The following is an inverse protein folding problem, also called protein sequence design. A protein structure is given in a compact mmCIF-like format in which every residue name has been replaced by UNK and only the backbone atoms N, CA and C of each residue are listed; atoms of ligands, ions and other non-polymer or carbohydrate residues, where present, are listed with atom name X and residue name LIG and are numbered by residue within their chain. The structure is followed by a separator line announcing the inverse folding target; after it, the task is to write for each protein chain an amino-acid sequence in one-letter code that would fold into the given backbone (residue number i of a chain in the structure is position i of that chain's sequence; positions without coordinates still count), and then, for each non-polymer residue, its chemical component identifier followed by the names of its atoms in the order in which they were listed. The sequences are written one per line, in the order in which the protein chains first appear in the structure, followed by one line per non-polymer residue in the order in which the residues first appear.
data_IF_643010466464
#
_entry.id   IF_643010466464
#
_cell.length_a   1.000
_cell.length_b   1.000
_cell.length_c   1.000
_cell.angle_alpha   90.00
_cell.angle_beta   90.00
_cell.angle_gamma   90.00
#
_symmetry.space_group_name_H-M   'P 1'
#
loop_
_entity.id
_entity.type
_entity.pdbx_description
1 polymer ?
#
# COMPACT_ATOMS: atom_id res chain seq x y z
N UNK A 1 -6.50 -28.40 -11.36
CA UNK A 1 -6.01 -27.54 -11.00
C UNK A 1 -5.43 -26.70 -11.32
N UNK A 2 -6.29 -25.60 -11.64
CA UNK A 2 -6.42 -24.42 -12.38
C UNK A 2 -5.34 -23.34 -11.21
N UNK A 3 -4.12 -23.11 -11.30
CA UNK A 3 -3.74 -22.28 -10.22
C UNK A 3 -4.05 -21.32 -11.20
N UNK A 4 -5.03 -20.65 -10.10
CA UNK A 4 -5.57 -19.12 -10.47
C UNK A 4 -4.50 -17.95 -10.45
N UNK A 5 -3.39 -17.65 -11.50
CA UNK A 5 -2.43 -17.09 -11.82
C UNK A 5 -2.63 -15.85 -10.67
N UNK A 6 -3.63 -15.10 -11.02
CA UNK A 6 -4.09 -14.04 -9.94
C UNK A 6 -3.84 -14.54 -8.64
N UNK A 7 -4.50 -15.24 -7.96
CA UNK A 7 -4.14 -15.30 -6.89
C UNK A 7 -2.86 -15.97 -5.77
N UNK A 8 -2.07 -16.74 -6.82
CA UNK A 8 -0.52 -16.62 -6.67
C UNK A 8 0.27 -15.22 -6.56
N UNK A 9 -0.41 -14.61 -7.71
CA UNK A 9 0.54 -13.11 -7.40
C UNK A 9 0.22 -12.27 -6.31
N UNK A 10 -1.39 -12.58 -5.52
CA UNK A 10 -1.11 -11.49 -4.40
C UNK A 10 -0.45 -12.14 -3.48
N UNK A 11 -0.20 -13.60 -3.58
CA UNK A 11 0.65 -14.54 -2.46
C UNK A 11 1.73 -13.93 -2.72
N UNK A 12 2.37 -14.11 -4.01
CA UNK A 12 4.14 -13.77 -3.95
C UNK A 12 4.18 -12.01 -3.85
N UNK A 13 3.26 -11.20 -3.75
CA UNK A 13 2.62 -9.76 -3.39
C UNK A 13 3.33 -9.88 -1.87
N UNK A 14 2.21 -10.04 -1.49
CA UNK A 14 1.74 -10.04 0.24
C UNK A 14 3.61 -10.66 0.54
N UNK A 15 4.26 -11.76 0.08
CA UNK A 15 5.28 -12.45 0.89
C UNK A 15 6.52 -11.32 0.16
N UNK A 16 6.73 -10.58 -0.93
CA UNK A 16 7.70 -9.77 -1.29
C UNK A 16 7.68 -8.44 -0.43
N UNK A 17 6.70 -7.75 0.16
CA UNK A 17 5.97 -6.95 0.78
C UNK A 17 6.76 -7.07 2.02
N UNK A 18 6.45 -8.47 2.73
CA UNK A 18 6.63 -8.78 4.56
C UNK A 18 8.26 -8.47 3.93
N UNK A 19 8.96 -9.53 3.35
CA UNK A 19 10.33 -9.29 3.20
C UNK A 19 10.82 -8.23 2.83
N UNK A 20 10.18 -6.99 2.37
CA UNK A 20 10.60 -5.63 2.54
C UNK A 20 10.48 -4.79 3.23
N UNK A 21 9.56 -4.94 4.11
CA UNK A 21 9.13 -4.57 5.51
C UNK A 21 10.22 -5.05 6.80
N UNK A 22 10.49 -6.60 6.38
CA UNK A 22 10.88 -6.84 7.23
C UNK A 22 12.98 -6.30 7.64
N UNK A 23 13.07 -5.89 6.14
CA UNK A 23 14.50 -5.50 6.04
C UNK A 23 14.43 -4.14 6.17
N UNK A 24 13.74 -3.45 6.20
CA UNK A 24 12.94 -1.84 6.71
C UNK A 24 13.15 -1.73 7.81
N UNK A 25 12.26 -2.84 8.64
CA UNK A 25 12.42 -2.93 10.03
C UNK A 25 13.75 -3.18 10.73
N UNK A 26 14.17 -4.32 10.24
CA UNK A 26 15.68 -4.52 11.01
C UNK A 26 16.69 -3.24 10.59
N UNK A 27 16.70 -2.45 9.43
CA UNK A 27 17.82 -1.39 9.72
C UNK A 27 16.68 -0.48 10.43
N UNK A 28 15.78 -0.31 11.18
CA UNK A 28 15.23 0.73 12.49
C UNK A 28 15.42 0.88 13.68
N UNK A 29 15.68 -0.96 13.57
CA UNK A 29 16.08 -1.70 15.07
C UNK A 29 14.64 -2.43 15.78
N UNK A 30 13.61 -2.84 14.94
CA UNK A 30 12.37 -3.14 14.88
C UNK A 30 13.21 -5.12 15.88
N UNK A 31 12.68 -5.50 16.63
CA UNK A 31 12.79 -6.98 17.02
C UNK A 31 11.85 -7.51 16.02
N UNK A 32 12.30 -8.87 15.77
CA UNK A 32 11.73 -9.76 14.80
C UNK A 32 10.74 -10.50 14.97
N UNK A 33 10.34 -10.46 16.76
CA UNK A 33 9.26 -10.53 17.26
C UNK A 33 7.96 -10.04 16.70
N UNK A 34 7.81 -8.51 17.26
CA UNK A 34 6.94 -7.25 17.19
C UNK A 34 6.60 -7.21 15.43
N UNK A 35 7.95 -7.14 15.08
CA UNK A 35 7.47 -7.03 13.17
C UNK A 35 6.77 -8.79 13.31
N UNK A 36 6.79 -9.76 13.15
CA UNK A 36 5.88 -10.67 12.81
C UNK A 36 4.73 -11.05 13.22
N UNK A 37 4.44 -10.03 14.58
CA UNK A 37 3.41 -10.01 15.00
C UNK A 37 1.90 -8.86 14.00
N UNK A 38 2.82 -7.74 13.74
CA UNK A 38 2.36 -6.22 12.83
C UNK A 38 2.31 -7.21 11.63
N UNK A 39 3.15 -8.26 11.16
CA UNK A 39 3.10 -8.10 9.65
C UNK A 39 1.49 -9.53 9.87
N UNK A 40 1.31 -10.39 10.76
CA UNK A 40 0.22 -11.51 11.05
C UNK A 40 -0.92 -10.29 10.72
N UNK A 41 -1.09 -9.43 12.09
CA UNK A 41 -2.26 -8.49 11.80
C UNK A 41 -2.38 -7.73 10.67
N UNK A 42 -1.50 -7.18 10.15
CA UNK A 42 -1.25 -6.55 8.58
C UNK A 42 -2.27 -7.57 7.38
N UNK A 43 -1.46 -8.13 7.41
CA UNK A 43 -2.13 -9.60 6.46
C UNK A 43 -3.51 -9.82 6.70
N UNK A 44 -3.68 -10.13 7.93
CA UNK A 44 -5.10 -10.98 8.83
C UNK A 44 -6.26 -9.62 7.87
N UNK A 45 -5.68 -8.19 8.36
CA UNK A 45 -6.82 -7.06 7.74
C UNK A 45 -6.52 -6.70 6.28
N UNK A 46 -5.84 -6.45 5.68
CA UNK A 46 -5.88 -7.17 4.41
C UNK A 46 -6.86 -8.09 3.74
N UNK A 47 -6.70 -9.11 4.57
CA UNK A 47 -7.48 -10.49 3.73
C UNK A 47 -9.18 -9.86 4.22
N UNK A 48 -9.56 -9.60 5.38
CA UNK A 48 -10.30 -9.13 5.85
C UNK A 48 -11.15 -8.46 5.00
N UNK A 49 -10.66 -7.32 5.03
CA UNK A 49 -11.00 -6.09 4.46
C UNK A 49 -11.45 -6.15 3.07
N UNK A 50 -9.85 -6.81 2.24
CA UNK A 50 -10.54 -6.75 0.78
C UNK A 50 -12.00 -7.90 0.58
N UNK A 51 -11.96 -9.56 1.12
CA UNK A 51 -12.92 -10.21 0.85
C UNK A 51 -13.94 -9.47 1.54
N UNK A 52 -14.31 -8.78 2.73
CA UNK A 52 -15.90 -7.89 2.72
C UNK A 52 -16.45 -6.96 1.69
N UNK A 53 -14.86 -6.32 1.32
CA UNK A 53 -15.25 -4.67 0.38
C UNK A 53 -16.05 -5.77 -1.21
N UNK A 54 -15.10 -7.03 -1.22
CA UNK A 54 -15.90 -7.46 -2.40
C UNK A 54 -16.64 -7.75 -2.22
N UNK A 55 -17.28 -8.37 -1.43
CA UNK A 55 -18.48 -9.24 -1.18
C UNK A 55 -19.68 -8.16 -1.11
N UNK A 56 -19.26 -7.30 -0.57
CA UNK A 56 -20.26 -5.71 -0.84
C UNK A 56 -20.33 -5.22 -1.79
N UNK A 57 -19.48 -4.57 -2.58
CA UNK A 57 -19.74 -4.28 -3.53
C UNK A 57 -20.09 -5.07 -5.16
N UNK A 58 -19.95 -6.57 -4.69
CA UNK A 58 -20.64 -7.61 -5.39
C UNK A 58 -22.48 -7.42 -5.16
N UNK A 59 -22.79 -7.52 -4.01
CA UNK A 59 -23.87 -7.33 -3.63
C UNK A 59 -23.72 -9.08 -2.99
N UNK A 60 -22.90 -9.60 -2.79
CA UNK A 60 -22.79 -10.78 -2.00
C UNK A 60 -22.81 -11.49 -3.35
N UNK A 61 -22.68 -11.42 -4.41
CA UNK A 61 -22.76 -12.15 -5.64
C UNK A 61 -21.37 -12.91 -6.40
N UNK A 62 -20.08 -12.27 -5.76
CA UNK A 62 -19.14 -12.77 -6.05
C UNK A 62 -17.78 -13.04 -4.88
N UNK A 63 -16.95 -14.06 -5.00
CA UNK A 63 -15.97 -13.85 -4.29
C UNK A 63 -14.55 -13.53 -4.96
N UNK A 64 -14.16 -12.70 -3.77
CA UNK A 64 -13.09 -12.19 -4.66
C UNK A 64 -11.87 -11.11 -3.82
N UNK A 65 -10.61 -10.52 -4.29
CA UNK A 65 -9.71 -9.75 -3.49
C UNK A 65 -10.08 -8.20 -4.65
N UNK A 66 -10.48 -7.52 -3.60
CA UNK A 66 -10.52 -5.91 -4.25
C UNK A 66 -8.94 -5.32 -3.81
N UNK A 67 -8.02 -4.75 -4.70
CA UNK A 67 -7.02 -4.31 -4.69
C UNK A 67 -7.13 -2.87 -3.52
N UNK A 68 -8.32 -2.35 -3.75
CA UNK A 68 -8.73 -1.43 -2.67
C UNK A 68 -8.63 -1.55 -1.23
N UNK A 69 -9.46 -2.57 -1.11
CA UNK A 69 -9.97 -3.05 0.30
C UNK A 69 -8.51 -4.06 0.87
N UNK A 70 -7.31 -4.15 0.22
CA UNK A 70 -5.93 -4.54 0.23
C UNK A 70 -4.90 -3.28 1.32
N UNK A 71 -5.75 -2.04 0.27
CA UNK A 71 -4.97 -0.76 0.59
C UNK A 71 -5.59 -0.30 2.10
N UNK A 72 -6.91 0.13 2.13
CA UNK A 72 -7.70 0.06 3.02
C UNK A 72 -7.18 -0.75 4.74
N UNK A 73 -7.50 -2.21 4.21
CA UNK A 73 -7.09 -2.83 5.10
C UNK A 73 -5.64 -2.92 6.05
N UNK A 74 -4.49 -2.94 5.05
CA UNK A 74 -3.14 -2.44 5.60
C UNK A 74 -3.21 -1.28 6.28
N UNK A 75 -4.23 -0.10 6.22
CA UNK A 75 -3.58 1.25 6.44
C UNK A 75 -4.78 1.03 7.75
N UNK A 76 -5.85 0.33 7.83
CA UNK A 76 -6.54 -0.03 9.46
C UNK A 76 -5.24 -0.78 10.26
N UNK A 77 -4.64 -1.77 9.73
CA UNK A 77 -4.09 -3.07 10.14
C UNK A 77 -3.28 -1.76 10.79
N UNK A 78 -2.00 -1.15 9.94
CA UNK A 78 -0.92 -0.16 10.68
C UNK A 78 -1.62 0.67 11.89
N UNK A 79 -2.75 1.18 11.68
CA UNK A 79 -3.53 1.90 12.57
C UNK A 79 -3.27 1.22 14.33
N UNK A 80 -4.00 0.14 14.02
CA UNK A 80 -3.95 -1.09 15.32
C UNK A 80 -2.88 -1.27 15.46
N UNK A 81 -1.16 -1.72 14.82
CA UNK A 81 -0.36 -2.22 15.29
C UNK A 81 0.55 -0.75 16.05
N UNK A 82 0.08 0.02 15.46
CA UNK A 82 0.98 1.69 15.97
C UNK A 82 0.21 1.63 17.38
N UNK A 83 -1.11 1.28 17.94
CA UNK A 83 -2.22 1.66 18.88
C UNK A 83 -1.11 0.13 20.16
N UNK A 84 -1.14 -0.50 19.55
CA UNK A 84 -0.59 -2.24 20.09
C UNK A 84 0.80 -2.19 20.66
N UNK A 85 1.66 -2.15 19.37
CA UNK A 85 2.92 -1.99 19.91
C UNK A 85 3.98 -0.71 19.93
N UNK A 86 3.65 0.27 21.62
CA UNK A 86 4.02 1.53 21.91
C UNK A 86 5.92 1.95 21.77
N UNK A 87 6.35 0.74 21.70
CA UNK A 87 8.30 0.84 21.43
C UNK A 87 8.59 1.24 20.12
N UNK A 88 8.30 0.15 19.27
CA UNK A 88 8.58 0.54 17.90
C UNK A 88 7.28 1.26 17.11
N UNK A 89 6.71 2.25 17.63
CA UNK A 89 5.17 3.30 17.11
C UNK A 89 6.54 4.47 15.70
N UNK A 90 5.72 4.59 14.79
CA UNK A 90 6.42 5.04 14.04
C UNK A 90 7.01 4.10 13.12
N UNK A 91 8.11 3.73 13.25
CA UNK A 91 9.23 2.74 13.02
C UNK A 91 8.59 1.32 12.08
N UNK A 92 7.17 1.02 12.41
CA UNK A 92 6.38 -0.17 12.32
C UNK A 92 5.82 0.67 10.96
N UNK A 93 4.74 2.08 11.06
CA UNK A 93 4.41 2.80 9.92
C UNK A 93 5.37 2.97 8.81
N UNK A 94 6.76 3.04 9.30
CA UNK A 94 7.46 4.07 8.01
C UNK A 94 7.44 2.58 7.15
N UNK A 95 8.23 1.05 7.97
CA UNK A 95 8.33 -0.15 7.24
C UNK A 95 7.21 -0.78 6.45
N UNK A 96 5.93 -0.85 6.30
CA UNK A 96 4.60 -1.15 5.84
C UNK A 96 4.96 -0.01 4.67
N UNK A 97 4.56 0.92 4.86
CA UNK A 97 4.20 1.83 4.03
C UNK A 97 5.19 2.44 2.68
N UNK A 98 6.06 2.36 3.44
CA UNK A 98 7.30 2.37 1.75
C UNK A 98 7.59 0.92 1.55
N UNK A 99 6.65 -0.18 1.83
CA UNK A 99 6.47 -2.12 0.91
C UNK A 99 5.26 -1.86 0.41
N UNK A 100 4.84 -0.90 0.61
CA UNK A 100 3.39 -0.73 0.01
C UNK A 100 3.28 -0.51 -1.62
N UNK A 101 3.79 0.23 -2.23
CA UNK A 101 3.93 0.64 -3.45
C UNK A 101 4.80 -0.74 -4.09
N UNK A 102 5.86 -1.30 -3.51
CA UNK A 102 6.39 -2.73 -3.96
C UNK A 102 5.38 -3.75 -3.89
N UNK A 103 4.46 -4.03 -2.71
CA UNK A 103 3.74 -4.94 -3.00
C UNK A 103 2.41 -4.65 -4.26
N UNK A 104 2.43 -3.23 -4.68
CA UNK A 104 1.17 -2.41 -5.17
C UNK A 104 1.69 -3.35 -6.43
N UNK A 105 2.67 -3.08 -7.39
CA UNK A 105 3.43 -3.25 -8.52
C UNK A 105 3.33 -4.67 -8.57
N UNK A 106 3.36 -5.79 -7.76
CA UNK A 106 3.84 -7.73 -7.95
C UNK A 106 2.51 -7.39 -8.30
N UNK A 107 1.37 -6.96 -7.51
CA UNK A 107 0.04 -7.78 -8.05
C UNK A 107 -0.89 -6.94 -9.11
N UNK A 108 0.07 -6.03 -9.51
CA UNK A 108 -0.42 -5.46 -11.06
C UNK A 108 0.32 -6.29 -11.92
N UNK A 109 1.53 -6.83 -11.94
CA UNK A 109 2.03 -7.77 -12.68
C UNK A 109 1.14 -9.26 -12.65
N UNK A 110 0.60 -9.70 -11.83
CA UNK A 110 -0.29 -10.32 -11.79
C UNK A 110 -1.35 -10.18 -12.73
N UNK A 111 -1.74 -9.32 -12.54
CA UNK A 111 -3.16 -8.62 -13.29
C UNK A 111 -3.07 -8.58 -14.46
N UNK A 112 -2.23 -8.35 -15.30
CA UNK A 112 -1.53 -8.49 -16.40
C UNK A 112 -1.50 -9.72 -16.94
N UNK A 113 -0.84 -10.28 -16.43
CA UNK A 113 -0.39 -12.10 -16.73
C UNK A 113 -2.14 -12.95 -16.95
N UNK A 114 -2.93 -12.15 -15.88
CA UNK A 114 -5.01 -13.00 -15.87
C UNK A 114 -5.61 -11.88 -17.00
N UNK A 115 -4.74 -10.68 -17.75
CA UNK A 115 -5.60 -10.15 -18.20
C UNK A 115 -6.66 -9.31 -18.40
N UNK A 116 -6.52 -9.04 -16.85
CA UNK A 116 -7.45 -8.34 -16.27
C UNK A 116 -7.56 -6.85 -15.85
N UNK A 117 -8.74 -6.03 -15.76
CA UNK A 117 -8.29 -4.21 -16.15
C UNK A 117 -7.65 -3.82 -16.99
N UNK A 118 -8.28 -4.06 -18.43
CA UNK A 118 -7.90 -3.19 -19.54
C UNK A 118 -8.05 -1.95 -19.21
N UNK A 119 -6.68 -1.49 -20.63
CA UNK A 119 -6.49 -0.11 -20.58
C UNK A 119 -5.07 0.01 -21.45
N UNK A 120 -4.89 0.92 -22.06
CA UNK A 120 -3.41 1.21 -23.02
C UNK A 120 -3.04 2.50 -22.52
N UNK A 121 -1.44 2.85 -22.18
CA UNK A 121 -0.68 4.01 -22.42
C UNK A 121 0.66 3.52 -23.59
N UNK A 122 0.20 5.10 -24.68
CA UNK A 122 1.60 4.56 -25.73
C UNK A 122 1.88 3.31 -25.83
N UNK A 123 0.31 2.76 -26.00
CA UNK A 123 0.79 1.39 -27.18
C UNK A 123 0.58 -0.03 -25.74
N UNK A 124 0.89 0.52 -24.51
CA UNK A 124 1.34 -0.70 -23.76
C UNK A 124 0.45 -0.91 -22.74
N UNK A 125 0.06 -2.15 -22.34
CA UNK A 125 -1.10 -2.48 -21.49
C UNK A 125 -0.45 -2.03 -20.23
N UNK A 126 -1.35 -0.88 -19.76
CA UNK A 126 -1.94 -0.42 -18.31
C UNK A 126 -1.50 -0.71 -17.35
N UNK A 127 -1.35 -2.19 -16.94
CA UNK A 127 -1.19 -2.54 -15.67
C UNK A 127 0.37 -3.05 -15.32
N UNK A 128 0.75 -3.31 -16.78
CA UNK A 128 2.35 -3.12 -16.77
C UNK A 128 2.71 -2.12 -16.49
N UNK A 129 2.07 -0.77 -16.99
CA UNK A 129 2.80 0.38 -16.62
C UNK A 129 2.41 0.66 -15.50
N UNK A 130 1.74 0.45 -14.72
CA UNK A 130 1.22 0.64 -12.81
C UNK A 130 1.82 -0.13 -12.55
N UNK A 131 3.01 -1.73 -12.58
CA UNK A 131 3.49 -2.25 -12.22
C UNK A 131 4.73 -1.43 -12.26
N UNK A 132 5.10 -0.96 -13.49
CA UNK A 132 6.42 -0.21 -13.45
C UNK A 132 6.66 0.91 -12.41
N UNK A 133 6.08 1.86 -12.65
CA UNK A 133 5.72 2.86 -12.15
C UNK A 133 5.84 2.72 -10.25
N UNK A 134 5.02 1.89 -10.06
CA UNK A 134 4.86 1.63 -8.24
C UNK A 134 5.88 0.94 -8.07
N UNK A 135 6.73 0.20 -8.90
CA UNK A 135 7.67 -0.19 -8.41
C UNK A 135 9.15 0.54 -8.86
N UNK A 136 9.29 1.58 -9.81
CA UNK A 136 9.97 2.93 -9.35
C UNK A 136 10.32 3.89 -8.28
N UNK A 137 8.53 4.24 -8.10
CA UNK A 137 8.08 4.62 -6.78
C UNK A 137 8.82 4.04 -5.71
N UNK A 138 9.27 3.03 -5.64
CA UNK A 138 9.46 1.90 -3.94
C UNK A 138 10.77 2.54 -4.41
N UNK A 139 11.19 1.47 -4.89
CA UNK A 139 13.12 2.24 -5.29
C UNK A 139 13.29 3.69 -5.18
N UNK A 140 12.40 4.64 -5.57
CA UNK A 140 12.77 6.31 -5.07
C UNK A 140 12.80 6.58 -3.54
N UNK A 141 11.45 5.62 -3.02
CA UNK A 141 11.11 6.00 -1.91
C UNK A 141 12.05 5.34 -0.86
N UNK A 142 12.78 3.94 -0.81
CA UNK A 142 14.33 3.47 -0.60
C UNK A 142 15.56 4.64 -0.39
N UNK A 143 16.09 5.08 -1.60
CA UNK A 143 16.82 5.53 -1.91
C UNK A 143 16.46 7.11 -0.97
N UNK A 144 15.38 7.41 -0.64
CA UNK A 144 15.35 8.49 0.14
C UNK A 144 15.21 8.15 1.49
N UNK A 145 14.98 7.38 1.55
CA UNK A 145 14.83 6.72 2.94
C UNK A 145 16.43 6.48 3.52
N UNK A 146 17.58 6.16 2.70
CA UNK A 146 18.87 5.57 3.02
C UNK A 146 19.67 7.09 2.93
N UNK A 147 19.05 8.02 2.13
CA UNK A 147 19.40 9.37 2.56
C UNK A 147 19.55 10.38 3.73
N UNK A 148 18.24 10.39 3.70
CA UNK A 148 17.62 11.03 4.64
C UNK A 148 17.46 10.78 6.15
N UNK A 149 18.10 12.26 7.66
CA UNK A 149 17.98 11.10 8.63
C UNK A 149 16.43 10.97 9.09
N UNK A 150 15.62 12.04 8.78
CA UNK A 150 13.90 11.59 8.96
C UNK A 150 13.50 10.84 7.73
N UNK A 151 13.12 9.36 8.53
CA UNK A 151 12.44 8.35 7.85
C UNK A 151 11.16 8.93 7.09
N UNK A 152 10.48 9.75 8.03
CA UNK A 152 9.32 9.94 7.74
C UNK A 152 9.07 10.85 6.18
N UNK A 153 10.26 12.08 5.62
CA UNK A 153 10.44 12.15 4.64
C UNK A 153 10.08 11.08 3.30
N UNK A 154 10.66 9.69 3.55
CA UNK A 154 10.45 8.73 2.51
C UNK A 154 9.21 7.83 2.19
N UNK A 155 8.42 8.09 3.82
CA UNK A 155 6.84 8.02 3.83
C UNK A 155 6.35 8.69 3.10
N UNK A 156 6.41 10.13 3.14
CA UNK A 156 5.49 11.36 2.36
C UNK A 156 5.90 10.96 0.81
N UNK A 157 7.14 10.54 -0.14
CA UNK A 157 7.59 10.63 -0.57
C UNK A 157 6.54 9.42 -1.53
N UNK A 158 6.95 8.40 -0.46
CA UNK A 158 6.13 7.18 -1.06
C UNK A 158 4.62 7.30 -1.23
N UNK A 159 3.85 7.89 -0.64
CA UNK A 159 2.37 8.01 -0.66
C UNK A 159 2.42 9.51 -1.63
N UNK A 160 2.67 10.56 -1.63
CA UNK A 160 2.81 11.36 -2.81
C UNK A 160 2.92 11.24 -4.35
N UNK A 161 3.80 10.42 -4.23
CA UNK A 161 4.34 9.53 -5.49
C UNK A 161 2.84 8.71 -5.84
N UNK A 162 2.94 7.95 -4.80
CA UNK A 162 1.71 6.78 -5.50
C UNK A 162 0.67 7.21 -5.21
N UNK A 163 0.24 8.43 -5.15
CA UNK A 163 -1.31 8.78 -5.26
C UNK A 163 -1.42 9.51 -6.50
N UNK A 164 -0.33 10.27 -6.89
CA UNK A 164 0.08 11.16 -7.88
C UNK A 164 0.17 10.11 -9.03
N UNK A 165 0.58 8.87 -9.05
CA UNK A 165 0.82 8.43 -10.17
C UNK A 165 -0.47 7.44 -10.37
N UNK A 166 -1.26 7.02 -9.08
CA UNK A 166 -2.13 5.98 -9.51
C UNK A 166 -3.45 7.18 -9.95
N UNK A 167 -3.54 8.19 -9.40
CA UNK A 167 -4.39 9.13 -9.75
C UNK A 167 -4.64 9.43 -11.76
N UNK A 168 -3.16 10.01 -11.72
CA UNK A 168 -3.29 10.21 -13.32
C UNK A 168 -3.25 8.82 -14.10
N UNK A 169 -2.52 7.52 -13.63
CA UNK A 169 -2.87 6.29 -14.75
C UNK A 169 -4.18 5.62 -14.56
N UNK A 170 -5.17 5.90 -13.99
CA UNK A 170 -6.34 5.71 -13.87
C UNK A 170 -7.38 6.26 -15.00
N UNK A 171 -6.59 7.53 -15.63
CA UNK A 171 -7.49 8.14 -16.66
C UNK A 171 -6.97 7.45 -18.13
N UNK A 172 -6.00 6.39 -18.12
CA UNK A 172 -6.10 5.55 -19.36
C UNK A 172 -6.54 4.16 -19.11
N UNK A 173 -7.19 3.74 -18.30
CA UNK A 173 -8.57 2.62 -18.00
C UNK A 173 -9.23 2.58 -18.98
N UNK A 174 -9.90 1.47 -19.73
CA UNK A 174 -11.06 1.34 -20.22
C UNK A 174 -12.86 1.71 -19.57
N UNK A 175 -12.11 1.64 -17.85
CA UNK A 175 -13.32 2.25 -17.27
C UNK A 175 -13.85 3.43 -17.23
N UNK A 176 -12.99 4.61 -18.05
CA UNK A 176 -13.00 6.06 -18.09
C UNK A 176 -14.06 6.32 -19.20
N UNK A 177 -14.01 4.95 -20.04
CA UNK A 177 -15.50 5.13 -20.96
C UNK A 177 -17.35 5.62 -20.55
N UNK A 178 -17.00 7.31 -20.71
CA UNK A 178 -18.05 7.90 -20.54
C UNK A 178 -18.46 8.47 -19.17
N UNK A 179 -18.02 8.37 -18.14
CA UNK A 179 -17.82 9.57 -16.85
C UNK A 179 -16.45 10.37 -16.64
N UNK A 180 -17.28 11.33 -16.43
CA UNK A 180 -15.79 12.93 -15.88
C UNK A 180 -14.71 12.10 -14.66
N UNK A 181 -15.58 11.08 -13.85
CA UNK A 181 -14.73 10.75 -12.82
C UNK A 181 -15.01 9.03 -12.50
N UNK A 182 -14.06 8.22 -12.33
CA UNK A 182 -14.36 6.51 -12.29
C UNK A 182 -14.26 6.64 -10.84
N UNK A 183 -14.90 5.66 -10.54
CA UNK A 183 -14.95 4.78 -9.23
C UNK A 183 -14.03 4.68 -8.26
N UNK A 184 -12.66 4.48 -9.17
CA UNK A 184 -11.44 3.91 -9.17
C UNK A 184 -10.85 5.34 -8.10
N UNK A 185 -11.19 6.37 -9.16
CA UNK A 185 -10.59 7.85 -8.73
C UNK A 185 -11.17 8.52 -7.82
N UNK A 186 -12.52 8.32 -7.47
CA UNK A 186 -13.19 8.50 -5.75
C UNK A 186 -12.42 7.91 -4.72
N UNK A 187 -12.54 6.53 -5.20
CA UNK A 187 -11.84 5.88 -4.07
C UNK A 187 -10.12 6.34 -3.81
N UNK A 188 -9.61 6.41 -4.70
CA UNK A 188 -8.25 6.70 -4.63
C UNK A 188 -7.83 8.15 -4.03
N UNK A 189 -9.27 9.36 -3.99
CA UNK A 189 -9.55 10.43 -3.73
C UNK A 189 -9.50 10.36 -2.20
N UNK A 190 -10.28 9.45 -2.06
CA UNK A 190 -10.74 9.08 -0.21
C UNK A 190 -9.31 8.51 0.22
N UNK A 191 -9.04 7.11 0.03
CA UNK A 191 -7.45 6.99 0.26
C UNK A 191 -6.43 7.82 0.60
N UNK A 192 -6.63 8.68 -0.55
CA UNK A 192 -4.88 10.06 0.00
C UNK A 192 -5.56 11.05 0.67
N UNK A 193 -6.73 11.20 1.13
CA UNK A 193 -7.31 12.16 1.97
C UNK A 193 -7.36 11.47 3.75
N UNK A 194 -7.50 10.23 3.16
CA UNK A 194 -7.45 9.35 4.63
C UNK A 194 -5.66 9.11 5.11
N UNK A 195 -5.06 9.00 4.51
CA UNK A 195 -3.74 8.85 4.23
C UNK A 195 -3.08 9.72 4.55
N UNK A 196 -3.13 11.15 4.41
CA UNK A 196 -3.02 12.37 4.73
C UNK A 196 -3.23 13.03 6.22
N UNK A 197 -4.77 12.86 6.30
CA UNK A 197 -5.07 12.93 7.97
C UNK A 197 -4.13 12.01 8.98
N UNK A 198 -3.90 10.71 8.92
CA UNK A 198 -2.93 10.16 9.42
C UNK A 198 -1.97 10.32 9.56
N UNK A 199 -0.94 10.84 8.52
CA UNK A 199 0.31 11.27 8.20
C UNK A 199 0.35 12.45 9.21
N UNK A 200 -0.73 13.45 9.05
CA UNK A 200 -0.78 14.85 9.71
C UNK A 200 -1.16 14.43 11.59
N UNK A 201 -1.63 13.53 11.67
CA UNK A 201 -1.76 12.68 12.91
C UNK A 201 -0.57 12.58 13.60
N UNK A 202 0.41 11.58 12.95
CA UNK A 202 1.40 11.07 13.13
C UNK A 202 2.60 11.81 13.11
N UNK A 203 2.62 13.02 12.38
CA UNK A 203 3.56 14.16 12.31
C UNK A 203 3.52 15.01 13.91
N UNK A 204 2.14 15.63 13.93
CA UNK A 204 1.83 16.19 15.25
C UNK A 204 2.34 15.61 16.27
N UNK A 205 2.27 14.35 16.62
CA UNK A 205 2.40 13.09 17.80
C UNK A 205 3.77 13.02 17.72
N UNK A 206 4.28 12.87 16.64
CA UNK A 206 5.79 13.02 16.84
C UNK A 206 6.41 14.07 17.09
N UNK A 207 6.19 15.19 16.59
CA UNK A 207 6.81 16.53 17.21
C UNK A 207 6.72 16.71 18.33
N UNK A 208 5.36 16.47 19.50
CA UNK A 208 5.55 16.23 20.67
C UNK A 208 6.13 15.36 21.48
N UNK A 209 6.84 14.67 21.53
CA UNK A 209 7.22 13.24 21.49
C UNK A 209 8.58 14.13 22.28
N UNK A 210 9.08 14.52 20.36
CA UNK A 210 10.77 15.13 20.51
C UNK A 210 10.82 16.36 21.66
N UNK A 211 10.40 17.04 22.14
CA UNK A 211 10.37 17.87 22.97
C UNK A 211 9.89 17.52 24.68
N UNK A 212 9.40 16.48 24.45
CA UNK A 212 9.55 15.66 26.28
C UNK A 212 11.05 14.88 26.49
N UNK A 213 11.50 14.81 25.56
CA UNK A 213 12.91 14.31 25.91
C UNK A 213 14.19 15.38 26.10
N UNK A 214 13.77 16.91 25.82
CA UNK A 214 14.50 17.80 26.18
C UNK A 214 13.94 18.86 27.62
N UNK A 215 13.12 18.25 28.14
CA UNK A 215 12.31 18.63 29.62
C UNK A 215 12.82 18.38 31.06
#
# INVERSE_FOLDING_TARGET
MEINIYALAILLALAAGGISSRFLAKRMGIPAVTWFYSAFFNYAAVVLVSFNMTFIMSRGTMLGFASMGGALGLMAGLVFAEVLFRESRGRIFISWVLSAPFMFGISKLGCLYAGCCSGTFLGLPIQGVESASFIVIYMVSLLVFFINDDKMVSVFTAMALSFAARFFLDFFRDEHSGTVLSSAQIMTLIAGIVAAMVLGYLRIRNRGKGELEIG
#
